data_IF_936692670994
#
_entry.id   IF_936692670994
#
_cell.length_a   1.000
_cell.length_b   1.000
_cell.length_c   1.000
_cell.angle_alpha   90.00
_cell.angle_beta   90.00
_cell.angle_gamma   90.00
#
_symmetry.space_group_name_H-M   'P 1'
#
loop_
_entity.id
_entity.type
_entity.pdbx_description
1 polymer ?
#
# COMPACT_ATOMS: atom_id res chain seq x y z
N UNK A 1 6.44 -2.00 17.11
CA UNK A 1 5.35 -2.14 18.67
C UNK A 1 5.67 -3.36 18.98
N UNK A 2 5.94 -4.08 20.20
CA UNK A 2 6.40 -5.57 21.09
C UNK A 2 6.02 -5.09 22.40
N UNK A 3 5.37 -5.93 23.10
CA UNK A 3 5.05 -6.22 24.34
C UNK A 3 3.90 -7.52 25.01
N UNK A 4 4.28 -6.95 26.09
CA UNK A 4 3.52 -8.90 26.40
C UNK A 4 2.01 -8.05 27.05
N UNK A 5 0.88 -9.05 26.33
CA UNK A 5 -0.70 -9.15 26.36
C UNK A 5 -1.08 -9.85 26.77
N UNK A 6 -1.91 -10.09 27.67
CA UNK A 6 -3.46 -11.41 27.64
C UNK A 6 -4.19 -11.59 26.94
N UNK A 7 -3.97 -12.98 26.22
CA UNK A 7 -4.99 -13.67 25.25
C UNK A 7 -6.01 -14.33 25.98
N UNK A 8 -7.24 -14.46 26.19
CA UNK A 8 -8.41 -15.61 26.19
C UNK A 8 -7.63 -16.55 25.10
N UNK A 9 -7.77 -17.73 25.41
CA UNK A 9 -8.14 -19.11 25.23
C UNK A 9 -9.19 -19.94 25.23
N UNK A 10 -9.46 -20.16 26.44
CA UNK A 10 -10.53 -21.07 26.23
C UNK A 10 -10.93 -20.60 27.92
N UNK A 11 -12.24 -21.31 28.18
CA UNK A 11 -12.77 -21.33 29.51
C UNK A 11 -12.05 -22.28 30.67
N UNK A 12 -11.10 -23.03 30.03
CA UNK A 12 -10.58 -23.96 30.96
C UNK A 12 -8.70 -23.01 31.25
N UNK A 13 -8.54 -22.59 30.61
CA UNK A 13 -7.12 -22.05 30.43
C UNK A 13 -7.18 -20.34 30.64
N UNK A 14 -8.40 -19.65 30.33
CA UNK A 14 -8.26 -18.44 30.80
C UNK A 14 -7.86 -17.39 29.89
N UNK A 15 -7.34 -16.39 30.40
CA UNK A 15 -6.59 -15.36 29.91
C UNK A 15 -5.03 -16.33 30.40
N UNK A 16 -4.18 -16.29 29.30
CA UNK A 16 -2.96 -16.51 28.76
C UNK A 16 -1.83 -15.48 28.51
N UNK A 17 -0.86 -15.06 29.55
CA UNK A 17 0.03 -13.99 28.67
C UNK A 17 1.24 -14.59 27.66
N UNK A 18 1.13 -13.31 26.45
CA UNK A 18 1.54 -14.03 25.50
C UNK A 18 2.48 -12.66 25.05
N UNK A 19 3.44 -12.74 24.34
CA UNK A 19 4.01 -11.39 23.66
C UNK A 19 4.03 -10.95 22.27
N UNK A 20 2.70 -10.30 22.02
CA UNK A 20 3.24 -9.66 20.68
C UNK A 20 4.20 -8.80 20.04
N UNK A 21 3.61 -8.90 18.81
CA UNK A 21 4.81 -7.64 17.92
C UNK A 21 4.32 -7.47 16.78
N UNK A 22 3.91 -6.40 17.30
CA UNK A 22 3.24 -5.73 15.60
C UNK A 22 4.10 -4.45 14.79
N UNK A 23 4.60 -5.31 13.49
CA UNK A 23 5.37 -5.06 12.61
C UNK A 23 4.98 -5.16 11.27
N UNK A 24 5.33 -4.08 10.62
CA UNK A 24 4.72 -4.06 9.23
C UNK A 24 3.35 -4.33 8.69
N UNK A 25 2.83 -3.67 9.55
CA UNK A 25 1.26 -3.91 9.36
C UNK A 25 0.68 -5.42 9.72
N UNK A 26 1.65 -6.06 10.56
CA UNK A 26 0.93 -7.48 10.46
C UNK A 26 1.45 -7.55 12.30
N UNK A 27 0.56 -7.99 13.20
CA UNK A 27 0.02 -8.40 14.19
C UNK A 27 0.65 -10.25 14.70
N UNK A 28 1.72 -10.06 14.91
CA UNK A 28 2.10 -11.70 14.93
C UNK A 28 2.08 -11.66 16.89
N UNK A 29 1.96 -13.13 16.97
CA UNK A 29 2.22 -13.30 18.90
C UNK A 29 2.87 -14.76 19.09
N UNK A 30 4.01 -14.58 20.21
CA UNK A 30 4.22 -15.53 20.43
C UNK A 30 4.22 -16.11 22.14
N UNK A 31 4.78 -17.06 22.58
CA UNK A 31 4.35 -17.97 23.60
C UNK A 31 5.09 -16.91 24.58
N UNK A 32 6.56 -16.78 24.13
CA UNK A 32 7.24 -15.63 25.06
C UNK A 32 8.24 -14.47 23.88
N UNK A 33 9.01 -13.67 24.78
CA UNK A 33 10.01 -12.93 23.82
C UNK A 33 11.01 -13.77 23.30
N UNK A 34 11.55 -14.47 23.90
CA UNK A 34 12.64 -15.57 24.05
C UNK A 34 12.22 -16.83 23.03
N UNK A 35 10.94 -17.00 22.74
CA UNK A 35 10.74 -17.69 21.10
C UNK A 35 9.83 -17.36 19.94
N UNK A 36 10.74 -15.52 19.53
CA UNK A 36 10.26 -15.40 18.50
C UNK A 36 10.97 -15.67 17.54
N UNK A 37 12.13 -16.42 17.95
CA UNK A 37 12.86 -17.49 16.27
C UNK A 37 12.27 -18.78 16.30
N UNK A 38 11.43 -19.40 17.42
CA UNK A 38 10.69 -20.39 16.99
C UNK A 38 9.42 -20.39 15.78
N UNK A 39 9.05 -19.43 15.72
CA UNK A 39 7.97 -18.89 14.52
C UNK A 39 6.81 -18.98 15.42
N UNK A 40 6.14 -18.02 14.60
CA UNK A 40 4.93 -16.99 15.48
C UNK A 40 3.67 -18.34 15.30
N UNK A 41 2.87 -18.22 16.65
CA UNK A 41 1.87 -19.02 16.54
C UNK A 41 0.80 -18.65 16.09
N UNK A 42 0.61 -17.13 15.61
CA UNK A 42 -0.62 -16.51 14.51
C UNK A 42 -0.31 -15.00 14.49
N UNK A 43 -0.60 -14.76 13.39
CA UNK A 43 -0.14 -13.29 13.00
C UNK A 43 -1.62 -13.12 12.36
N UNK A 44 -1.79 -11.59 12.16
CA UNK A 44 -3.12 -11.19 11.23
C UNK A 44 -2.42 -9.88 11.17
N UNK A 45 -3.23 -9.65 9.82
CA UNK A 45 -2.89 -8.64 9.18
C UNK A 45 -3.53 -7.12 9.41
N UNK A 46 -3.38 -6.23 10.28
CA UNK A 46 -3.96 -4.64 10.86
C UNK A 46 -5.21 -3.90 9.97
N UNK A 47 -4.14 -4.39 8.72
CA UNK A 47 -5.73 -3.90 7.48
C UNK A 47 -7.21 -3.81 7.61
N UNK A 48 -6.83 -5.22 7.77
CA UNK A 48 -8.33 -6.02 8.08
C UNK A 48 -8.94 -6.21 9.64
N UNK A 49 -8.22 -5.65 10.35
CA UNK A 49 -8.61 -6.16 12.04
C UNK A 49 -9.73 -4.97 12.49
N UNK A 50 -10.83 -4.85 12.89
CA UNK A 50 -11.38 -4.09 13.50
C UNK A 50 -11.35 -4.36 15.19
N UNK A 51 -11.00 -3.46 15.54
CA UNK A 51 -11.04 -3.01 17.02
C UNK A 51 -12.12 -2.55 17.87
N UNK A 52 -12.08 -3.25 18.87
CA UNK A 52 -13.36 -2.71 19.99
C UNK A 52 -12.86 -2.77 21.26
N UNK A 53 -13.18 -1.70 21.62
CA UNK A 53 -12.48 -1.32 23.07
C UNK A 53 -13.38 -1.43 23.68
N UNK A 54 -13.35 -1.89 25.02
CA UNK A 54 -14.20 -2.11 25.97
C UNK A 54 -14.49 -0.62 26.95
N UNK A 55 -15.56 -0.45 27.14
CA UNK A 55 -16.07 1.26 27.92
C UNK A 55 -16.28 0.79 29.29
N UNK A 56 -16.09 -0.31 29.62
CA UNK A 56 -15.94 -0.74 31.46
C UNK A 56 -14.60 -1.46 31.93
N UNK A 57 -14.07 -2.03 30.63
CA UNK A 57 -12.32 -2.25 31.14
C UNK A 57 -11.65 -2.09 31.14
N UNK A 58 -11.33 -0.85 31.66
CA UNK A 58 -10.15 0.22 30.61
C UNK A 58 -8.74 -0.77 30.59
N UNK A 59 -8.59 -1.74 30.34
CA UNK A 59 -7.29 -2.79 30.09
C UNK A 59 -7.89 -3.63 28.55
N UNK A 60 -8.85 -3.64 28.25
CA UNK A 60 -9.28 -4.82 27.80
C UNK A 60 -9.69 -4.16 26.13
N UNK A 61 -9.26 -4.84 25.13
CA UNK A 61 -9.38 -4.64 23.66
C UNK A 61 -9.91 -5.90 23.03
N UNK A 62 -10.79 -6.02 22.23
CA UNK A 62 -10.95 -6.99 21.33
C UNK A 62 -10.60 -6.74 19.45
N UNK A 63 -9.87 -7.77 19.00
CA UNK A 63 -9.81 -7.92 17.75
C UNK A 63 -10.67 -8.47 16.53
N UNK A 64 -10.65 -8.04 15.69
CA UNK A 64 -11.83 -9.11 14.51
C UNK A 64 -11.72 -8.69 13.35
N UNK A 65 -11.11 -10.20 12.64
CA UNK A 65 -11.49 -10.12 11.28
C UNK A 65 -12.35 -10.82 10.82
N UNK A 66 -13.53 -10.32 10.58
CA UNK A 66 -14.75 -10.35 9.78
C UNK A 66 -14.55 -11.36 9.35
N UNK A 67 -16.05 -12.72 9.55
CA UNK A 67 -15.41 -14.08 8.77
C UNK A 67 -14.41 -15.01 9.02
N UNK A 68 -13.01 -14.36 9.75
CA UNK A 68 -12.20 -15.08 10.11
C UNK A 68 -11.92 -15.63 11.30
N UNK A 69 -11.55 -14.36 12.39
CA UNK A 69 -10.82 -14.31 13.56
C UNK A 69 -11.51 -13.25 14.18
N UNK A 70 -11.38 -14.18 15.62
CA UNK A 70 -11.82 -13.01 16.88
C UNK A 70 -10.79 -13.56 17.79
N UNK A 71 -10.13 -12.45 18.40
CA UNK A 71 -9.33 -12.85 19.62
C UNK A 71 -9.64 -11.23 20.53
N UNK A 72 -9.96 -11.89 22.14
CA UNK A 72 -9.96 -11.02 23.16
C UNK A 72 -8.57 -10.95 23.92
N UNK A 73 -8.09 -9.90 23.90
CA UNK A 73 -6.92 -8.99 24.23
C UNK A 73 -7.19 -8.15 25.75
N UNK A 74 -6.33 -8.47 26.52
CA UNK A 74 -6.36 -7.89 27.81
C UNK A 74 -4.77 -7.00 28.00
N UNK A 75 -4.51 -5.61 28.47
CA UNK A 75 -3.07 -4.93 28.57
C UNK A 75 -2.98 -5.41 30.20
N UNK A 76 -1.68 -5.60 30.42
CA UNK A 76 -1.38 -5.46 31.65
C UNK A 76 -1.41 -3.38 32.68
N UNK A 77 -1.28 -2.82 32.02
CA UNK A 77 -2.37 -1.60 32.24
C UNK A 77 -3.09 -0.91 31.43
N UNK A 78 -4.05 0.07 31.53
CA UNK A 78 -4.72 1.07 30.75
C UNK A 78 -3.68 1.65 29.90
N UNK A 79 -2.53 2.29 30.37
CA UNK A 79 -1.31 3.19 29.76
C UNK A 79 -1.15 2.35 28.49
N UNK A 80 -0.32 1.04 29.05
CA UNK A 80 -0.70 0.00 27.84
C UNK A 80 -1.41 -0.15 27.12
N UNK A 81 -2.62 -0.14 26.87
CA UNK A 81 -3.75 -0.62 26.31
C UNK A 81 -3.67 0.63 25.35
N UNK A 82 -3.73 1.93 26.05
CA UNK A 82 -4.06 2.98 25.20
C UNK A 82 -2.31 2.78 24.02
N UNK A 83 -1.07 2.52 24.33
CA UNK A 83 -0.12 2.55 23.01
C UNK A 83 -0.64 1.56 22.16
N UNK A 84 -1.08 0.35 22.35
CA UNK A 84 -1.37 -0.95 21.58
C UNK A 84 -2.79 0.17 20.70
N UNK A 85 -3.36 0.63 21.42
CA UNK A 85 -4.26 0.80 20.43
C UNK A 85 -3.88 2.04 19.53
N UNK A 86 -3.23 3.11 19.97
CA UNK A 86 -2.32 3.93 18.67
C UNK A 86 -1.35 3.55 18.18
N UNK A 87 -0.82 2.09 18.35
CA UNK A 87 0.32 1.76 17.20
C UNK A 87 -0.81 1.09 16.30
N UNK A 88 -1.94 -0.09 16.69
CA UNK A 88 -2.79 -0.72 15.82
C UNK A 88 -3.40 0.47 15.15
N UNK A 89 -3.98 1.25 15.50
CA UNK A 89 -4.41 2.52 14.89
C UNK A 89 -3.62 3.31 13.69
N UNK A 90 -2.89 3.47 14.37
CA UNK A 90 -1.58 3.88 13.47
C UNK A 90 -1.17 3.36 12.69
N UNK A 91 -0.78 1.97 12.37
CA UNK A 91 -0.43 0.49 11.71
C UNK A 91 -1.85 0.64 10.62
N UNK A 92 -3.04 0.38 10.80
CA UNK A 92 -4.15 0.05 10.08
C UNK A 92 -3.99 1.66 9.37
N UNK A 93 -3.96 3.10 9.61
CA UNK A 93 -4.31 4.29 9.51
C UNK A 93 -2.95 4.14 8.26
N UNK A 94 -1.65 4.13 8.09
CA UNK A 94 -0.87 3.65 7.62
C UNK A 94 -1.09 2.53 6.24
N UNK A 95 -1.39 1.80 7.16
CA UNK A 95 -1.78 1.06 5.30
C UNK A 95 -3.22 1.34 4.59
N UNK A 96 -3.93 2.06 5.08
CA UNK A 96 -5.07 2.70 4.10
C UNK A 96 -4.56 3.94 3.51
N UNK A 97 -3.89 4.93 3.91
CA UNK A 97 -3.21 5.70 3.69
C UNK A 97 -2.09 5.10 2.60
N UNK A 98 -1.50 3.63 2.66
CA UNK A 98 -0.75 3.24 1.44
C UNK A 98 -1.19 3.02 0.64
N UNK A 99 -2.78 3.17 0.22
CA UNK A 99 -3.14 3.37 -1.07
C UNK A 99 -2.94 4.71 -1.64
N UNK A 100 -1.48 5.65 -0.94
CA UNK A 100 -1.10 7.05 -1.49
C UNK A 100 0.22 7.22 -0.99
N UNK A 101 1.24 6.33 -1.20
CA UNK A 101 2.70 6.62 -1.24
C UNK A 101 3.32 6.17 0.10
N UNK A 102 4.34 5.39 0.16
CA UNK A 102 5.45 4.98 -1.00
C UNK A 102 6.59 3.78 0.36
N UNK A 103 6.79 3.50 -0.49
CA UNK A 103 8.50 2.14 -1.17
C UNK A 103 8.32 1.00 -1.52
N UNK A 104 7.61 1.40 -2.86
CA UNK A 104 8.00 0.30 -4.12
C UNK A 104 7.49 0.94 -5.24
N UNK A 105 8.91 1.33 -5.93
CA UNK A 105 8.49 2.33 -7.40
C UNK A 105 7.31 0.71 -7.68
N UNK A 106 5.97 0.68 -7.91
CA UNK A 106 5.16 0.04 -8.49
C UNK A 106 4.44 1.48 -9.74
N UNK A 107 4.71 0.95 -10.67
CA UNK A 107 4.44 1.72 -11.72
C UNK A 107 3.24 0.83 -12.17
N UNK A 108 1.73 1.27 -10.97
CA UNK A 108 0.63 0.07 -11.53
C UNK A 108 0.26 0.99 -12.68
N UNK A 109 0.04 0.36 -13.53
CA UNK A 109 -1.37 0.68 -14.80
C UNK A 109 -2.35 1.55 -14.38
N UNK A 110 -2.38 1.71 -13.31
CA UNK A 110 -3.96 2.06 -12.60
C UNK A 110 -3.53 3.79 -12.31
N UNK A 111 -2.49 4.02 -11.47
CA UNK A 111 -2.02 5.12 -11.49
C UNK A 111 -2.34 6.31 -12.76
N UNK A 112 -1.78 5.74 -13.80
CA UNK A 112 -1.53 6.48 -15.28
C UNK A 112 -2.78 6.47 -15.94
N UNK A 113 -3.73 5.39 -15.73
CA UNK A 113 -5.42 5.70 -16.30
C UNK A 113 -5.93 6.59 -15.26
N UNK A 114 -5.65 6.33 -14.25
CA UNK A 114 -6.38 8.05 -13.34
C UNK A 114 -6.22 9.11 -14.03
N UNK A 115 -4.25 9.67 -14.18
CA UNK A 115 -3.82 10.44 -14.74
C UNK A 115 -4.64 11.11 -15.72
N UNK A 116 -4.29 9.85 -16.69
CA UNK A 116 -5.22 10.18 -18.10
C UNK A 116 -6.54 10.67 -18.18
N UNK A 117 -7.32 10.49 -16.92
CA UNK A 117 -8.32 10.85 -16.90
C UNK A 117 -8.85 12.43 -16.59
N UNK A 118 -7.88 12.54 -15.68
CA UNK A 118 -7.58 13.86 -15.24
C UNK A 118 -7.43 14.38 -15.92
N UNK A 119 -6.46 14.48 -16.96
CA UNK A 119 -5.92 14.98 -18.51
C UNK A 119 -6.97 15.40 -19.28
N UNK A 120 -8.13 14.32 -19.15
CA UNK A 120 -9.45 14.59 -20.11
C UNK A 120 -10.13 15.88 -19.94
N UNK A 121 -10.19 15.67 -18.03
CA UNK A 121 -11.20 16.72 -17.20
C UNK A 121 -10.68 17.82 -18.17
N UNK A 122 -8.96 18.36 -17.63
CA UNK A 122 -7.89 19.47 -17.89
C UNK A 122 -8.68 19.81 -19.48
N UNK A 123 -8.37 18.98 -20.66
CA UNK A 123 -8.96 19.39 -21.68
C UNK A 123 -10.09 20.07 -22.11
N UNK A 124 -11.32 19.31 -21.82
CA UNK A 124 -12.63 19.60 -21.41
C UNK A 124 -13.01 21.17 -21.10
N UNK A 125 -11.86 21.15 -19.36
CA UNK A 125 -12.17 22.43 -19.09
C UNK A 125 -11.25 23.43 -19.52
N UNK A 126 -10.08 23.54 -19.94
CA UNK A 126 -9.12 24.36 -20.94
C UNK A 126 -10.51 24.96 -22.77
N UNK A 127 -10.68 23.95 -22.95
CA UNK A 127 -11.84 24.60 -24.35
C UNK A 127 -13.02 25.37 -23.50
N UNK A 128 -13.74 24.93 -22.54
CA UNK A 128 -14.52 26.04 -21.83
C UNK A 128 -13.93 27.23 -21.32
N UNK A 129 -13.04 27.66 -20.52
CA UNK A 129 -12.42 28.71 -20.26
C UNK A 129 -11.77 29.29 -22.15
N UNK A 130 -11.69 28.32 -23.16
CA UNK A 130 -11.22 29.03 -24.03
C UNK A 130 -12.37 29.98 -25.19
N UNK A 131 -13.39 28.93 -24.61
CA UNK A 131 -14.69 29.43 -25.49
C UNK A 131 -15.34 30.21 -24.64
N UNK A 132 -15.09 30.68 -23.27
CA UNK A 132 -15.83 31.86 -22.44
C UNK A 132 -14.56 33.12 -23.04
N UNK A 133 -13.51 32.89 -22.98
CA UNK A 133 -12.81 34.37 -23.62
C UNK A 133 -13.10 34.32 -24.49
N UNK A 134 -13.14 33.54 -25.67
CA UNK A 134 -13.39 33.91 -26.96
C UNK A 134 -14.54 34.34 -27.37
N UNK A 135 -16.01 34.14 -26.42
CA UNK A 135 -17.18 34.82 -26.86
C UNK A 135 -17.15 35.75 -25.91
N UNK A 136 -16.80 36.27 -24.82
CA UNK A 136 -16.61 37.29 -24.11
C UNK A 136 -15.90 38.15 -25.23
N UNK A 137 -14.29 38.24 -26.09
CA UNK A 137 -13.87 39.18 -26.59
C UNK A 137 -14.63 38.96 -27.87
N UNK A 138 -15.43 38.66 -28.24
CA UNK A 138 -16.74 38.62 -29.58
C UNK A 138 -17.57 39.53 -29.77
N UNK A 139 -18.19 40.02 -28.39
CA UNK A 139 -19.26 40.69 -28.36
C UNK A 139 -19.85 41.42 -28.95
N UNK A 140 -21.07 41.50 -29.70
CA UNK A 140 -21.35 43.11 -30.53
C UNK A 140 -21.36 44.08 -29.71
N UNK A 141 -21.24 44.08 -28.29
CA UNK A 141 -21.36 45.36 -27.36
C UNK A 141 -20.28 45.56 -27.11
N UNK A 142 -19.36 45.16 -27.73
CA UNK A 142 -17.84 45.51 -26.98
C UNK A 142 -17.28 44.21 -26.57
N UNK A 143 -15.62 44.33 -26.15
CA UNK A 143 -15.16 43.38 -25.41
C UNK A 143 -15.22 43.37 -24.16
N UNK A 144 -15.88 42.31 -23.50
CA UNK A 144 -16.12 42.00 -21.87
C UNK A 144 -14.62 42.04 -21.09
N UNK A 145 -14.31 42.77 -20.66
CA UNK A 145 -12.81 42.89 -20.15
C UNK A 145 -12.73 42.05 -18.98
N UNK A 146 -14.14 41.75 -18.05
CA UNK A 146 -13.77 41.81 -16.68
C UNK A 146 -14.04 40.21 -17.40
N UNK A 147 -14.83 39.29 -17.68
CA UNK A 147 -14.52 37.95 -18.07
C UNK A 147 -14.02 37.56 -18.61
N UNK A 148 -13.44 38.09 -19.93
CA UNK A 148 -11.79 37.92 -20.28
C UNK A 148 -10.62 37.68 -19.18
N UNK A 149 -11.17 38.97 -18.24
CA UNK A 149 -9.55 38.81 -17.26
C UNK A 149 -9.55 37.62 -16.48
N UNK A 150 -10.67 36.99 -16.17
CA UNK A 150 -11.63 35.76 -15.22
C UNK A 150 -11.40 34.49 -16.09
N UNK A 151 -11.86 34.20 -17.45
CA UNK A 151 -10.98 33.42 -18.16
C UNK A 151 -9.68 33.16 -18.21
N UNK A 152 -9.12 34.33 -18.15
CA UNK A 152 -7.81 34.54 -18.53
C UNK A 152 -7.13 33.77 -17.50
N UNK A 153 -7.45 34.08 -16.29
CA UNK A 153 -6.70 33.53 -15.04
C UNK A 153 -6.97 32.30 -14.66
N UNK A 154 -8.28 31.63 -14.62
CA UNK A 154 -8.95 30.37 -14.79
C UNK A 154 -8.26 29.30 -15.67
N UNK A 155 -7.84 29.78 -16.96
CA UNK A 155 -7.06 29.28 -18.03
C UNK A 155 -5.30 28.84 -17.62
N UNK A 156 -4.90 30.17 -17.03
CA UNK A 156 -3.70 30.53 -16.61
C UNK A 156 -3.41 29.13 -15.58
N UNK A 157 -4.26 28.80 -14.38
CA UNK A 157 -4.55 28.04 -13.54
C UNK A 157 -4.57 26.35 -14.12
N UNK A 158 -5.45 26.79 -14.79
CA UNK A 158 -5.64 25.12 -15.41
C UNK A 158 -4.38 24.77 -16.48
N UNK A 159 -4.27 25.32 -16.96
CA UNK A 159 -2.46 25.31 -17.53
C UNK A 159 -1.44 24.59 -16.54
N UNK A 160 -1.60 25.23 -15.78
CA UNK A 160 -0.18 24.84 -14.93
C UNK A 160 -1.00 23.49 -14.25
N UNK A 161 -1.66 23.28 -13.70
CA UNK A 161 -2.25 22.28 -13.18
C UNK A 161 -2.39 20.82 -14.17
N UNK A 162 -2.41 21.26 -15.67
CA UNK A 162 -2.34 20.39 -16.72
C UNK A 162 -1.04 19.86 -17.02
N UNK A 163 0.04 20.88 -17.24
CA UNK A 163 1.14 20.44 -17.10
C UNK A 163 1.91 19.93 -16.60
N UNK A 164 1.46 20.20 -14.97
CA UNK A 164 1.69 19.39 -13.75
C UNK A 164 1.70 17.41 -13.51
N UNK A 165 0.05 17.38 -14.62
CA UNK A 165 -0.04 16.25 -14.37
C UNK A 165 0.31 15.44 -15.75
N UNK A 166 1.02 16.26 -16.74
CA UNK A 166 1.46 15.73 -18.14
C UNK A 166 2.34 15.01 -17.32
N UNK A 167 3.55 15.86 -16.91
CA UNK A 167 4.70 15.66 -16.32
C UNK A 167 4.62 14.49 -15.82
N UNK A 168 3.78 14.29 -14.38
CA UNK A 168 3.49 13.19 -13.71
C UNK A 168 2.91 12.21 -14.72
N UNK A 169 2.55 12.16 -15.85
CA UNK A 169 2.40 11.03 -16.63
C UNK A 169 3.52 10.57 -17.29
N UNK A 170 4.17 11.15 -17.68
CA UNK A 170 5.25 11.14 -18.71
C UNK A 170 6.62 10.44 -17.70
N UNK A 171 6.37 11.14 -16.83
CA UNK A 171 7.16 10.14 -15.61
C UNK A 171 6.44 8.76 -15.28
N UNK A 172 6.06 8.57 -15.07
CA UNK A 172 4.78 7.15 -14.96
C UNK A 172 5.54 6.49 -16.17
N UNK A 173 5.35 6.67 -17.36
CA UNK A 173 5.25 5.96 -18.49
C UNK A 173 6.91 5.95 -18.88
N UNK A 174 7.98 6.43 -18.56
CA UNK A 174 8.94 6.83 -18.66
C UNK A 174 10.07 5.24 -17.66
N UNK A 175 9.43 5.31 -16.33
CA UNK A 175 9.87 4.26 -15.52
C UNK A 175 8.89 2.77 -15.90
N UNK A 176 8.05 3.02 -16.33
CA UNK A 176 7.09 1.67 -17.40
C UNK A 176 7.62 1.29 -18.40
N UNK A 177 8.58 2.25 -18.83
CA UNK A 177 9.41 1.65 -19.98
C UNK A 177 10.24 0.95 -19.67
N UNK A 178 11.31 1.64 -18.53
CA UNK A 178 12.59 1.23 -18.43
C UNK A 178 12.43 -0.09 -17.78
N UNK A 179 11.46 -0.40 -16.87
CA UNK A 179 11.08 -1.86 -16.19
C UNK A 179 10.88 -2.54 -16.94
N UNK A 180 10.28 -2.65 -18.72
CA UNK A 180 10.24 -3.33 -19.52
C UNK A 180 11.56 -3.90 -19.98
N UNK A 181 12.62 -2.64 -20.30
CA UNK A 181 14.09 -3.16 -20.78
C UNK A 181 14.91 -3.69 -19.77
N UNK A 182 14.59 -3.51 -18.22
CA UNK A 182 15.54 -4.52 -17.72
C UNK A 182 14.90 -6.44 -17.90
N UNK A 183 13.58 -6.04 -18.01
CA UNK A 183 13.24 -7.54 -17.69
C UNK A 183 13.40 -8.08 -18.90
N UNK A 184 13.54 -7.56 -20.19
CA UNK A 184 14.26 -8.38 -21.72
C UNK A 184 15.77 -9.07 -21.64
N UNK A 185 16.58 -7.97 -20.66
CA UNK A 185 17.83 -8.42 -20.50
C UNK A 185 18.24 -9.69 -19.75
N UNK A 186 17.24 -9.64 -18.73
CA UNK A 186 17.47 -11.46 -17.71
C UNK A 186 17.04 -12.45 -18.65
N UNK A 187 16.01 -11.95 -19.62
CA UNK A 187 15.44 -13.26 -20.36
C UNK A 187 16.71 -13.91 -21.34
N UNK A 188 17.81 -13.36 -21.85
CA UNK A 188 18.90 -13.46 -22.63
C UNK A 188 19.68 -14.53 -22.35
N UNK A 189 19.94 -14.04 -20.44
CA UNK A 189 21.20 -14.99 -20.23
C UNK A 189 21.25 -16.13 -19.61
N UNK A 190 20.14 -17.03 -19.97
CA UNK A 190 19.43 -18.43 -19.11
C UNK A 190 19.37 -19.00 -20.50
N UNK A 191 19.90 -18.56 -21.93
CA UNK A 191 19.96 -19.84 -22.67
C UNK A 191 21.31 -19.71 -22.87
N UNK A 192 22.38 -20.90 -22.55
CA UNK A 192 23.44 -21.02 -22.72
C UNK A 192 23.91 -22.21 -21.85
N UNK A 193 23.37 -23.15 -21.67
CA UNK A 193 23.99 -24.79 -21.55
C UNK A 193 23.73 -25.87 -22.11
N UNK A 194 23.92 -26.32 -23.04
CA UNK A 194 23.76 -27.72 -23.13
C UNK A 194 24.04 -28.92 -22.18
N UNK A 195 23.16 -30.01 -21.66
CA UNK A 195 23.78 -30.77 -20.45
C UNK A 195 23.75 -31.87 -21.52
N UNK A 196 25.04 -32.49 -21.89
CA UNK A 196 25.20 -33.68 -22.82
C UNK A 196 25.10 -34.93 -21.08
N UNK A 197 24.03 -35.74 -21.56
CA UNK A 197 24.61 -37.23 -20.55
C UNK A 197 25.50 -37.83 -20.72
N UNK A 198 26.07 -37.72 -19.27
CA UNK A 198 27.06 -38.94 -19.09
C UNK A 198 26.78 -40.66 -18.82
N UNK A 199 27.01 -41.14 -19.74
CA UNK A 199 26.79 -42.76 -19.64
C UNK A 199 27.84 -43.05 -19.19
N UNK A 200 27.21 -43.78 -18.27
CA UNK A 200 28.27 -44.75 -16.84
C UNK A 200 28.71 -46.18 -17.33
N UNK A 201 29.73 -46.18 -18.18
CA UNK A 201 30.91 -47.25 -17.92
C UNK A 201 30.82 -48.09 -16.74
N UNK A 202 30.58 -49.53 -16.65
CA UNK A 202 30.95 -50.57 -15.64
C UNK A 202 32.15 -51.04 -16.41
N UNK A 203 32.79 -50.97 -15.70
CA UNK A 203 34.37 -52.09 -15.68
C UNK A 203 34.39 -52.71 -14.90
N UNK A 204 34.52 -53.90 -15.38
CA UNK A 204 34.75 -55.19 -14.62
C UNK A 204 36.43 -55.46 -14.31
N UNK A 205 36.29 -55.53 -13.16
CA UNK A 205 37.85 -55.91 -13.24
C UNK A 205 38.03 -57.22 -11.89
N UNK A 206 38.01 -58.48 -12.04
CA UNK A 206 38.66 -59.87 -11.79
C UNK A 206 39.86 -59.55 -10.70
N UNK A 207 39.83 -59.95 -9.51
CA UNK A 207 41.02 -60.41 -8.36
C UNK A 207 40.77 -62.05 -7.99
N UNK A 208 42.26 -62.82 -8.63
CA UNK A 208 42.85 -63.74 -8.07
C UNK A 208 41.97 -65.11 -7.43
#
# INVERSE_FOLDING_TARGET
>A
MEGVLLKWTNYWSGWQTRWFVLHDGVLSYYRSAEEVNQGCKGSMKVSAIEITVSNVDNTRMDLSIPGEKHIFLKAPSSQERQLWLVALGSSKACLTEGRRKESVPETSPETLKSKKSELRLYCDLLMQQVHMVKTAASKESGPDIEKITEGSNLLAATCDTFIKTLEDCMQLSSIAIASHEKAHQIGINNISKPTIPVMRMNSTEKKA
#
